data_IF_255393521639
#
_entry.id   IF_255393521639
#
_cell.length_a   1.000
_cell.length_b   1.000
_cell.length_c   1.000
_cell.angle_alpha   90.00
_cell.angle_beta   90.00
_cell.angle_gamma   90.00
#
_symmetry.space_group_name_H-M   'P 1'
#
loop_
_entity.id
_entity.type
_entity.pdbx_description
1 polymer ?
#
# COMPACT_ATOMS: atom_id res chain seq x y z
N UNK A 1 11.78 8.92 10.59
CA UNK A 1 11.95 7.07 10.33
C UNK A 1 13.00 7.02 12.09
N UNK A 2 11.87 6.24 13.14
CA UNK A 2 12.98 5.90 14.35
C UNK A 2 13.24 4.28 14.17
N UNK A 3 12.63 3.36 13.43
CA UNK A 3 13.53 2.39 12.96
C UNK A 3 13.62 2.45 11.48
N UNK A 4 14.87 1.93 11.31
CA UNK A 4 15.14 1.25 9.46
C UNK A 4 13.88 0.11 9.07
N UNK A 5 14.06 0.41 8.00
CA UNK A 5 12.73 0.10 7.01
C UNK A 5 13.47 -0.98 5.64
N UNK A 6 13.27 -1.75 5.10
CA UNK A 6 13.46 -2.62 4.28
C UNK A 6 12.49 -2.63 3.08
N UNK A 7 12.70 -2.24 2.18
CA UNK A 7 11.85 -2.31 0.91
C UNK A 7 12.32 -3.40 -0.21
N UNK A 8 11.20 -4.15 -0.30
CA UNK A 8 11.24 -5.12 -1.05
C UNK A 8 10.91 -4.89 -2.32
N UNK A 9 11.25 -5.15 -3.67
CA UNK A 9 10.92 -5.12 -5.29
C UNK A 9 10.52 -5.82 -5.69
N UNK A 10 9.21 -6.01 -6.00
CA UNK A 10 8.68 -7.30 -6.80
C UNK A 10 8.65 -7.04 -8.36
N UNK A 11 9.93 -7.53 -8.90
CA UNK A 11 9.49 -6.74 -10.50
C UNK A 11 9.18 -7.87 -11.64
N UNK A 12 8.49 -7.12 -12.55
CA UNK A 12 8.26 -7.57 -14.08
C UNK A 12 9.23 -7.33 -14.98
N UNK A 13 8.46 -7.82 -16.28
CA UNK A 13 9.25 -7.26 -17.71
C UNK A 13 9.09 -6.18 -17.75
N UNK A 14 7.93 -5.55 -17.69
CA UNK A 14 7.18 -3.95 -18.32
C UNK A 14 7.96 -2.93 -17.54
N UNK A 15 7.94 -1.81 -18.76
CA UNK A 15 9.06 -0.69 -18.33
C UNK A 15 8.69 -0.02 -16.89
N UNK A 16 7.46 -0.13 -16.17
CA UNK A 16 6.88 0.20 -15.34
C UNK A 16 7.50 -0.44 -13.74
N UNK A 17 8.25 -1.66 -14.07
CA UNK A 17 9.23 -2.37 -13.03
C UNK A 17 10.71 -1.78 -13.27
N UNK A 18 11.31 -1.26 -14.48
CA UNK A 18 12.65 -0.36 -14.33
C UNK A 18 12.01 1.01 -13.98
N UNK A 19 10.98 1.77 -13.99
CA UNK A 19 10.31 2.94 -13.35
C UNK A 19 10.82 2.95 -11.91
N UNK A 20 9.61 1.91 -11.41
CA UNK A 20 9.66 1.65 -9.71
C UNK A 20 11.18 1.37 -9.01
N UNK A 21 12.00 0.41 -9.98
CA UNK A 21 13.22 0.23 -9.41
C UNK A 21 13.94 1.24 -9.07
N UNK A 22 14.11 2.25 -10.57
CA UNK A 22 15.09 3.59 -10.56
C UNK A 22 14.32 4.53 -9.28
N UNK A 23 12.91 4.63 -9.63
CA UNK A 23 12.26 5.51 -7.89
C UNK A 23 12.95 5.14 -6.90
N UNK A 24 12.93 3.95 -6.64
CA UNK A 24 13.55 3.37 -5.06
C UNK A 24 14.25 2.95 -4.94
N UNK A 25 15.86 2.90 -5.54
CA UNK A 25 17.07 3.45 -5.72
C UNK A 25 17.29 4.40 -5.20
N UNK A 26 16.75 5.63 -5.60
CA UNK A 26 16.65 7.17 -5.42
C UNK A 26 16.61 7.34 -4.02
N UNK A 27 15.16 6.56 -3.70
CA UNK A 27 14.71 6.86 -2.57
C UNK A 27 15.41 6.09 -1.27
N UNK A 28 16.45 5.19 -1.67
CA UNK A 28 17.18 4.44 -0.77
C UNK A 28 18.34 5.67 -0.73
N UNK A 29 18.76 5.75 -1.72
CA UNK A 29 20.16 6.87 -1.33
C UNK A 29 20.15 7.65 -0.64
N UNK A 30 18.95 8.72 -0.52
CA UNK A 30 18.64 9.75 0.11
C UNK A 30 18.36 9.49 1.96
N UNK A 31 18.14 8.42 2.28
CA UNK A 31 18.11 8.35 3.66
C UNK A 31 19.07 7.31 4.14
N UNK A 32 19.43 7.17 5.07
CA UNK A 32 20.43 6.11 5.70
C UNK A 32 19.70 5.04 6.65
N UNK A 33 17.85 4.64 6.67
CA UNK A 33 17.69 3.81 7.12
C UNK A 33 16.74 2.99 6.27
N UNK A 34 16.60 3.42 4.88
CA UNK A 34 15.95 2.45 4.00
C UNK A 34 16.71 1.72 3.48
N UNK A 35 16.54 0.14 3.47
CA UNK A 35 17.17 -1.01 2.91
C UNK A 35 16.57 -1.67 1.10
N UNK A 36 17.28 -1.50 0.57
CA UNK A 36 16.68 -2.02 -0.81
C UNK A 36 17.03 -3.92 -0.64
N UNK A 37 15.82 -4.49 -0.90
CA UNK A 37 16.14 -6.22 -1.62
C UNK A 37 15.62 -5.93 -3.05
N UNK A 38 15.84 -6.44 -4.03
CA UNK A 38 15.00 -7.05 -5.19
C UNK A 38 15.11 -8.14 -5.73
N UNK A 39 14.00 -8.85 -5.68
CA UNK A 39 13.24 -9.93 -6.09
C UNK A 39 13.25 -10.02 -7.67
N UNK A 40 13.36 -10.34 -8.35
CA UNK A 40 13.38 -10.71 -9.66
C UNK A 40 13.18 -11.70 -10.37
N UNK A 41 11.67 -12.32 -10.03
CA UNK A 41 11.14 -13.55 -10.66
C UNK A 41 10.73 -13.51 -12.03
N UNK A 42 10.75 -14.44 -12.69
CA UNK A 42 10.95 -14.19 -14.28
C UNK A 42 9.77 -15.08 -14.79
N UNK A 43 8.96 -16.20 -13.97
CA UNK A 43 7.92 -16.47 -14.40
C UNK A 43 6.73 -15.69 -13.80
N UNK A 44 5.83 -14.92 -14.77
CA UNK A 44 5.17 -13.73 -14.79
C UNK A 44 3.30 -14.54 -14.46
N UNK A 45 3.37 -15.55 -14.12
CA UNK A 45 2.31 -16.31 -14.35
C UNK A 45 1.68 -16.88 -12.65
N UNK A 46 1.32 -15.82 -11.88
CA UNK A 46 0.73 -16.01 -10.82
C UNK A 46 -0.55 -15.12 -10.78
N UNK A 47 -1.96 -15.30 -10.73
CA UNK A 47 -3.46 -14.98 -10.74
C UNK A 47 -3.24 -13.34 -10.40
N UNK A 48 -4.23 -13.25 -10.48
CA UNK A 48 -4.81 -11.80 -10.11
C UNK A 48 -4.29 -11.45 -8.42
N UNK A 49 -4.06 -12.32 -7.68
CA UNK A 49 -3.11 -11.96 -6.03
C UNK A 49 -2.11 -11.11 -6.05
N UNK A 50 -1.16 -11.81 -7.11
CA UNK A 50 0.16 -11.46 -6.93
C UNK A 50 0.75 -10.59 -8.42
N UNK A 51 0.03 -9.49 -8.28
CA UNK A 51 0.21 -8.29 -9.38
C UNK A 51 1.57 -7.31 -9.38
N UNK A 52 2.50 -8.23 -10.13
CA UNK A 52 3.76 -7.21 -10.32
C UNK A 52 3.50 -6.22 -11.17
N UNK A 53 4.47 -5.16 -11.12
CA UNK A 53 5.58 -4.65 -10.33
C UNK A 53 4.64 -4.37 -8.89
N UNK A 54 5.84 -4.29 -7.93
CA UNK A 54 5.34 -3.45 -6.89
C UNK A 54 6.65 -3.70 -6.07
N UNK A 55 6.30 -2.23 -5.07
CA UNK A 55 7.40 -2.51 -3.73
C UNK A 55 6.94 -2.92 -2.54
N UNK A 56 6.82 -3.54 -1.12
CA UNK A 56 6.36 -3.85 -0.22
C UNK A 56 7.69 -3.44 1.32
N UNK A 57 7.15 -3.11 1.99
CA UNK A 57 7.28 -2.42 2.74
C UNK A 57 7.46 -3.53 4.16
N UNK A 58 8.97 -3.58 4.42
CA UNK A 58 9.42 -4.83 5.52
C UNK A 58 9.62 -4.09 7.26
N UNK A 59 9.99 -4.70 8.09
CA UNK A 59 11.24 -4.73 9.22
C UNK A 59 12.21 -4.89 8.40
N UNK A 60 13.21 -4.25 9.24
CA UNK A 60 14.46 -4.90 9.10
C UNK A 60 15.02 -6.56 8.83
N UNK A 61 14.39 -7.05 9.79
CA UNK A 61 14.21 -8.81 9.82
C UNK A 61 13.43 -9.00 8.38
N UNK A 62 12.59 -8.37 8.13
CA UNK A 62 12.15 -9.08 6.51
C UNK A 62 10.37 -8.84 7.19
N UNK A 63 10.28 -9.39 7.97
CA UNK A 63 8.75 -9.01 8.61
C UNK A 63 7.90 -8.00 7.81
N UNK A 64 6.90 -8.37 7.40
CA UNK A 64 5.92 -7.23 5.85
C UNK A 64 5.11 -6.52 7.72
N UNK A 65 5.02 -5.53 6.73
CA UNK A 65 4.09 -4.32 8.25
C UNK A 65 2.99 -4.53 7.24
N UNK A 66 2.45 -5.45 6.16
CA UNK A 66 1.11 -5.33 5.61
C UNK A 66 1.05 -4.02 4.28
N UNK A 67 1.82 -3.47 4.03
CA UNK A 67 2.04 -2.21 3.41
C UNK A 67 2.73 -2.58 1.92
N UNK A 68 2.19 -2.30 0.66
CA UNK A 68 2.68 -2.55 -0.33
C UNK A 68 1.83 -1.50 -1.52
N UNK A 69 3.28 -0.71 -2.41
CA UNK A 69 2.19 -0.32 -3.58
C UNK A 69 2.52 -0.41 -4.86
N UNK A 70 1.52 -1.26 -5.97
CA UNK A 70 1.73 -1.54 -6.92
C UNK A 70 1.39 -0.70 -8.18
N UNK A 71 2.68 -0.21 -9.02
CA UNK A 71 3.18 0.68 -9.75
C UNK A 71 4.22 1.50 -9.28
N UNK A 72 4.34 2.70 -9.71
CA UNK A 72 5.42 3.67 -8.91
C UNK A 72 5.08 4.96 -7.97
N UNK A 73 5.38 4.74 -6.65
CA UNK A 73 4.79 5.78 -5.55
C UNK A 73 4.67 7.17 -5.83
N UNK A 74 4.53 7.86 -7.32
CA UNK A 74 4.36 9.00 -7.57
C UNK A 74 3.30 10.17 -7.44
N UNK A 75 3.53 10.73 -8.50
CA UNK A 75 2.21 12.16 -8.17
C UNK A 75 1.55 11.94 -6.97
N UNK A 76 0.21 12.56 -6.73
CA UNK A 76 -0.26 12.68 -5.24
C UNK A 76 -0.38 11.53 -4.48
N UNK A 77 0.56 10.51 -4.73
CA UNK A 77 0.54 9.37 -4.39
C UNK A 77 2.13 9.23 -3.59
N UNK A 78 3.14 10.37 -3.94
CA UNK A 78 4.20 10.79 -2.96
C UNK A 78 4.30 10.90 -1.60
N UNK A 79 3.23 11.56 -1.40
CA UNK A 79 2.71 12.06 0.01
C UNK A 79 2.15 11.00 0.56
N UNK A 80 1.55 10.09 0.45
CA UNK A 80 0.96 8.98 1.07
C UNK A 80 2.19 7.78 1.11
N UNK A 81 2.63 6.75 0.09
CA UNK A 81 3.59 6.10 0.95
C UNK A 81 4.77 7.19 1.53
N UNK A 82 5.38 7.91 1.35
CA UNK A 82 5.94 8.38 2.89
C UNK A 82 5.68 8.81 3.99
N UNK A 83 4.69 9.01 4.04
CA UNK A 83 3.66 9.11 5.49
C UNK A 83 3.47 7.02 5.88
N UNK A 84 3.37 6.49 4.84
CA UNK A 84 3.09 4.85 5.05
C UNK A 84 4.58 4.40 5.88
N UNK A 85 5.65 4.85 5.09
CA UNK A 85 7.21 4.55 5.67
C UNK A 85 7.46 4.72 6.99
N UNK A 86 6.61 6.23 7.35
CA UNK A 86 6.85 7.32 8.44
C UNK A 86 6.20 6.54 9.66
N UNK A 87 4.86 6.09 9.36
CA UNK A 87 4.21 5.35 10.20
C UNK A 87 4.68 3.28 10.54
N UNK A 88 4.84 2.60 9.50
CA UNK A 88 5.69 1.44 9.99
C UNK A 88 7.15 2.00 10.68
N UNK A 89 7.93 2.50 10.06
CA UNK A 89 9.37 3.03 11.01
C UNK A 89 8.87 4.00 12.36
N UNK A 90 7.75 3.97 13.05
CA UNK A 90 7.54 5.21 14.15
C UNK A 90 7.89 6.24 14.11
N UNK A 91 7.84 6.86 15.28
CA UNK A 91 6.12 6.93 16.09
C UNK A 91 4.95 6.46 15.31
N UNK A 92 4.94 7.07 14.06
CA UNK A 92 3.65 7.54 13.28
C UNK A 92 3.12 8.61 13.46
N UNK A 93 2.26 8.82 12.86
CA UNK A 93 0.85 10.37 12.60
C UNK A 93 -0.04 9.73 14.26
N UNK A 94 -0.22 10.80 14.84
CA UNK A 94 -0.54 10.44 16.57
C UNK A 94 -2.30 9.93 15.85
N UNK A 95 -3.04 9.62 16.63
CA UNK A 95 -3.97 8.59 16.85
C UNK A 95 -4.96 9.40 18.32
N UNK A 96 -6.03 9.50 18.33
CA UNK A 96 -6.80 9.59 19.07
C UNK A 96 -6.74 7.79 19.69
N UNK A 97 -7.11 8.00 21.46
CA UNK A 97 -7.46 6.64 22.06
C UNK A 97 -8.61 5.07 21.27
N UNK A 98 -9.18 6.08 20.85
CA UNK A 98 -10.67 5.46 20.09
C UNK A 98 -10.22 4.75 19.15
N UNK A 99 -9.51 5.42 18.08
CA UNK A 99 -9.07 4.43 16.94
C UNK A 99 -7.81 4.10 17.29
N UNK A 100 -7.10 4.40 17.76
CA UNK A 100 -5.89 3.16 18.49
C UNK A 100 -6.62 2.14 18.78
N UNK A 101 -7.85 1.84 19.88
CA UNK A 101 -7.84 0.63 20.11
C UNK A 101 -9.24 0.05 19.29
N UNK A 102 -9.18 1.04 18.56
CA UNK A 102 -10.53 0.11 17.17
C UNK A 102 -9.41 -0.82 15.75
N UNK A 103 -8.38 0.03 15.76
CA UNK A 103 -7.15 -0.56 15.42
C UNK A 103 -7.04 -2.47 15.62
N UNK A 104 -6.37 -1.91 16.53
CA UNK A 104 -5.68 -2.99 17.45
C UNK A 104 -6.61 -4.55 18.18
N UNK A 105 -8.00 -4.05 17.94
CA UNK A 105 -8.99 -5.07 18.29
C UNK A 105 -9.54 -5.67 16.87
N UNK A 106 -8.85 -5.22 15.74
CA UNK A 106 -8.93 -6.27 14.49
C UNK A 106 -8.21 -7.70 14.67
N UNK A 107 -8.85 -8.50 14.84
CA UNK A 107 -8.33 -9.66 15.40
C UNK A 107 -8.77 -11.00 14.08
N UNK A 108 -8.80 -10.80 13.05
CA UNK A 108 -9.02 -11.30 11.84
C UNK A 108 -8.51 -10.91 10.19
N UNK A 109 -7.89 -11.68 9.76
CA UNK A 109 -7.29 -11.17 8.53
C UNK A 109 -7.98 -10.43 7.21
N UNK A 110 -7.68 -9.24 7.18
CA UNK A 110 -8.09 -8.17 6.23
C UNK A 110 -7.62 -7.59 5.46
N UNK A 111 -7.58 -7.90 4.40
CA UNK A 111 -6.90 -7.57 3.15
C UNK A 111 -7.81 -6.24 2.53
N UNK A 112 -7.01 -4.64 2.06
CA UNK A 112 -7.43 -3.94 1.61
C UNK A 112 -6.74 -3.07 0.49
N UNK A 113 -7.67 -3.68 -0.51
CA UNK A 113 -6.70 -2.93 -1.91
C UNK A 113 -7.31 -1.29 -2.38
N UNK A 114 -6.64 -0.45 -1.97
CA UNK A 114 -6.96 1.19 -2.52
C UNK A 114 -6.54 1.07 -4.06
N UNK A 115 -7.50 1.15 -5.06
CA UNK A 115 -7.09 1.24 -6.44
C UNK A 115 -7.26 3.13 -6.40
N UNK A 116 -6.46 3.69 -7.20
CA UNK A 116 -6.07 4.59 -7.11
C UNK A 116 -5.58 5.24 -8.55
N UNK A 117 -5.10 6.53 -8.79
CA UNK A 117 -4.10 6.74 -10.58
C UNK A 117 -3.16 8.07 -9.60
N UNK A 118 -2.25 8.03 -9.99
CA UNK A 118 -1.30 8.87 -9.80
C UNK A 118 -1.37 10.46 -10.09
N UNK A 119 -2.89 10.88 -10.17
CA UNK A 119 -3.51 12.12 -10.86
C UNK A 119 -4.39 12.51 -10.01
N UNK A 120 -4.93 11.40 -9.07
CA UNK A 120 -6.22 11.37 -8.48
C UNK A 120 -5.55 12.56 -6.87
N UNK A 121 -6.53 13.52 -6.78
CA UNK A 121 -6.38 13.92 -5.99
C UNK A 121 -7.34 14.00 -4.61
N UNK A 122 -8.25 12.96 -4.87
CA UNK A 122 -8.96 12.51 -3.65
C UNK A 122 -8.36 11.18 -2.86
N UNK A 123 -7.38 10.34 -4.19
CA UNK A 123 -7.58 8.69 -3.23
C UNK A 123 -6.37 9.18 -1.98
N UNK A 124 -5.32 10.47 -2.21
CA UNK A 124 -4.10 10.06 -0.80
C UNK A 124 -5.28 9.60 0.82
N UNK A 125 -5.86 10.62 0.84
CA UNK A 125 -6.63 10.02 2.14
C UNK A 125 -6.66 8.56 2.78
N UNK A 126 -7.58 7.87 1.36
CA UNK A 126 -7.64 6.79 1.35
C UNK A 126 -7.02 6.05 1.68
N UNK A 127 -5.76 5.98 0.77
CA UNK A 127 -4.41 5.08 0.85
C UNK A 127 -3.58 5.72 2.17
N UNK A 128 -3.44 6.81 2.72
CA UNK A 128 -2.78 7.43 4.30
C UNK A 128 -3.83 6.04 5.17
N UNK A 129 -4.82 6.33 5.57
CA UNK A 129 -5.89 5.52 5.72
C UNK A 129 -5.69 4.20 5.80
N UNK A 130 -5.48 3.65 5.08
CA UNK A 130 -5.53 1.84 4.84
C UNK A 130 -4.13 1.48 5.24
N UNK A 131 -3.03 2.24 4.75
CA UNK A 131 -1.46 1.87 4.74
C UNK A 131 -1.32 2.50 6.61
N UNK A 132 -1.88 3.07 7.17
CA UNK A 132 -1.88 3.56 8.29
C UNK A 132 -2.81 2.38 9.72
N UNK A 133 -3.54 1.64 9.23
CA UNK A 133 -4.20 0.81 9.77
C UNK A 133 -2.89 -0.83 9.57
N UNK A 134 -2.74 -0.49 8.60
CA UNK A 134 -2.03 -2.40 8.31
C UNK A 134 -0.33 -2.00 9.38
N UNK A 135 -0.37 -0.72 9.01
CA UNK A 135 1.41 -0.13 9.92
C UNK A 135 1.37 -0.58 11.61
N UNK A 136 -0.59 -0.52 11.55
CA UNK A 136 -0.42 -0.84 13.05
C UNK A 136 -1.17 -2.04 13.72
N UNK A 137 -1.07 -3.12 12.63
CA UNK A 137 -2.00 -4.22 13.07
C UNK A 137 -1.18 -5.40 11.50
N UNK A 138 -0.92 -6.31 12.01
CA UNK A 138 -0.23 -7.65 11.94
C UNK A 138 -1.27 -8.33 10.88
N UNK A 139 -3.17 -8.62 11.18
CA UNK A 139 -3.89 -9.04 10.25
C UNK A 139 -4.00 -8.19 9.38
N UNK A 140 -3.77 -6.75 9.03
CA UNK A 140 -4.37 -6.00 8.20
C UNK A 140 -3.31 -5.75 7.00
N UNK A 141 -3.66 -5.90 5.70
CA UNK A 141 -2.49 -5.73 4.45
C UNK A 141 -3.51 -4.66 4.04
N UNK A 142 -2.69 -3.83 3.18
CA UNK A 142 -2.91 -2.42 2.68
C UNK A 142 -2.08 -2.21 0.91
N UNK A 143 -3.01 -2.41 0.00
CA UNK A 143 -1.97 -2.98 -1.39
C UNK A 143 -2.66 -1.69 -1.90
N UNK A 144 -1.75 -1.13 -2.36
CA UNK A 144 -2.40 0.66 -3.40
C UNK A 144 -2.19 0.19 -4.77
N UNK A 145 -3.06 0.07 -5.56
CA UNK A 145 -2.75 0.05 -7.20
C UNK A 145 -2.82 0.91 -7.80
N UNK A 146 -1.96 1.98 -8.06
CA UNK A 146 -2.15 2.34 -9.35
C UNK A 146 -2.55 1.57 -10.88
N UNK A 147 -3.92 1.63 -11.06
CA UNK A 147 -4.77 1.03 -11.53
C UNK A 147 -4.34 1.22 -13.31
N UNK A 148 -3.65 2.55 -13.77
CA UNK A 148 -3.51 2.91 -14.99
C UNK A 148 -1.99 1.33 -15.73
N UNK A 149 -1.74 0.57 -14.69
CA UNK A 149 -0.78 -0.69 -15.05
C UNK A 149 -1.77 -2.21 -14.60
N UNK A 150 -2.71 -1.61 -14.00
CA UNK A 150 -3.70 -2.84 -13.84
C UNK A 150 -5.07 -2.93 -14.22
N UNK A 151 -5.02 -2.50 -15.72
CA UNK A 151 -6.76 -2.79 -16.10
C UNK A 151 -7.84 -3.83 -15.82
N UNK A 152 -7.02 -5.13 -15.48
CA UNK A 152 -7.94 -6.17 -15.42
C UNK A 152 -8.49 -5.98 -14.37
N UNK A 153 -7.72 -5.50 -13.09
CA UNK A 153 -8.30 -4.97 -11.36
C UNK A 153 -9.43 -4.23 -11.62
N UNK A 154 -9.62 -3.17 -12.63
CA UNK A 154 -10.65 -1.90 -13.20
C UNK A 154 -11.96 -2.93 -13.29
N UNK A 155 -11.71 -3.88 -14.86
CA UNK A 155 -12.61 -4.00 -14.80
C UNK A 155 -13.43 -5.62 -13.72
N UNK A 156 -11.99 -6.43 -13.15
CA UNK A 156 -12.95 -7.10 -12.04
C UNK A 156 -13.57 -6.81 -11.07
N UNK A 157 -13.67 -5.71 -10.61
CA UNK A 157 -14.05 -4.93 -9.53
C UNK A 157 -14.69 -3.99 -9.58
N UNK A 158 -15.41 -3.86 -11.09
CA UNK A 158 -16.19 -3.02 -11.79
C UNK A 158 -15.82 -1.39 -11.36
N UNK A 159 -14.67 -0.66 -11.52
CA UNK A 159 -13.97 0.23 -10.70
C UNK A 159 -14.85 1.45 -11.98
N UNK A 160 -15.72 2.40 -11.43
CA UNK A 160 -16.05 3.37 -12.07
C UNK A 160 -15.68 4.66 -11.41
N UNK A 161 -15.28 4.67 -10.28
CA UNK A 161 -13.86 5.84 -10.03
C UNK A 161 -13.04 5.40 -8.69
N UNK A 162 -11.80 6.43 -8.68
CA UNK A 162 -11.48 6.45 -7.87
C UNK A 162 -11.45 7.75 -6.76
N UNK A 163 -10.60 7.32 -5.43
CA UNK A 163 -10.11 5.77 -5.14
C UNK A 163 -11.60 4.77 -4.75
N UNK A 164 -11.50 3.66 -5.49
CA UNK A 164 -11.57 2.68 -5.03
C UNK A 164 -11.70 1.83 -3.89
N UNK A 165 -12.54 1.71 -2.69
CA UNK A 165 -12.09 0.72 -1.52
C UNK A 165 -12.34 -0.82 -2.09
N UNK A 166 -11.65 -1.74 -2.46
CA UNK A 166 -12.15 -2.92 -2.00
C UNK A 166 -11.36 -3.96 -0.95
N UNK A 167 -12.03 -5.00 -0.07
CA UNK A 167 -12.11 -5.59 1.15
C UNK A 167 -12.20 -7.01 1.05
N UNK A 168 -11.41 -7.90 1.05
CA UNK A 168 -11.44 -9.18 0.85
C UNK A 168 -12.04 -9.75 -0.09
N UNK A 169 -11.26 -9.26 -1.85
CA UNK A 169 -11.55 -9.22 -2.82
C UNK A 169 -12.84 -9.70 -2.99
N UNK A 170 -13.48 -8.46 -2.72
CA UNK A 170 -14.85 -7.95 -3.58
C UNK A 170 -15.64 -8.03 -2.37
N UNK A 171 -15.55 -8.73 -1.06
CA UNK A 171 -16.55 -8.52 -0.31
C UNK A 171 -17.33 -7.48 -0.07
N UNK A 172 -16.54 -6.13 -0.17
CA UNK A 172 -17.08 -4.74 0.19
C UNK A 172 -16.32 -4.48 -1.15
N UNK A 173 -16.62 -3.20 -1.53
CA UNK A 173 -16.81 -2.29 -2.83
C UNK A 173 -16.93 -0.75 -2.57
N UNK A 174 -16.44 -0.25 -2.01
CA UNK A 174 -16.61 1.44 -2.04
C UNK A 174 -15.96 2.42 -2.22
N UNK A 175 -16.45 3.45 -2.70
CA UNK A 175 -15.95 4.49 -3.55
C UNK A 175 -15.86 5.45 -2.55
N UNK A 176 -14.75 6.58 -3.06
CA UNK A 176 -14.69 7.70 -2.51
C UNK A 176 -13.93 8.29 -1.59
N UNK A 177 -13.33 9.37 -1.19
CA UNK A 177 -12.15 9.05 0.12
C UNK A 177 -12.83 8.62 1.05
N UNK A 178 -12.08 8.28 2.21
CA UNK A 178 -12.03 7.46 3.72
C UNK A 178 -11.29 8.21 4.41
N UNK A 179 -11.49 8.72 5.29
CA UNK A 179 -10.59 9.02 5.98
C UNK A 179 -9.86 7.41 7.26
N UNK A 180 -9.75 7.49 7.98
CA UNK A 180 -9.48 6.78 9.18
C UNK A 180 -10.32 5.78 9.74
N UNK A 181 -11.45 7.10 10.36
CA UNK A 181 -13.12 6.15 11.13
C UNK A 181 -13.43 5.67 10.09
N UNK A 182 -13.96 6.29 9.12
CA UNK A 182 -14.23 5.52 7.52
C UNK A 182 -13.96 4.06 7.10
N UNK A 183 -12.57 3.87 7.15
CA UNK A 183 -11.75 3.57 6.39
C UNK A 183 -12.42 1.83 7.86
N UNK A 184 -12.49 2.18 9.24
CA UNK A 184 -12.23 1.13 9.73
C UNK A 184 -14.07 0.84 9.68
N UNK A 185 -14.75 1.70 9.87
CA UNK A 185 -16.04 0.94 9.14
C UNK A 185 -16.49 0.44 8.02
N UNK A 186 -15.32 0.16 7.27
CA UNK A 186 -15.64 -0.84 6.36
C UNK A 186 -15.24 -2.30 6.71
N UNK A 187 -14.15 -2.43 8.08
CA UNK A 187 -13.16 -3.55 8.14
C UNK A 187 -14.28 -4.09 9.40
N UNK A 188 -15.31 -3.99 9.64
CA UNK A 188 -16.41 -4.37 10.75
C UNK A 188 -17.30 -5.11 10.18
#
# INVERSE_FOLDING_TARGET
MKRPLKLELKLDTRAVSQELQAYIEELVKLSGKLMLEIDIERDADKGIEQQRPYVEVCLEDGTSTGLAFHGVPGGHELTSFMLGLYNASGPGQPLDEETHKAILAIDRDVNIKVLATLSCTMCPEAVVSAQHIAALNEHVRADVYDISHFPELRLHYNVMSVPCIVIDDGKTVSFGKKNINQMLELLQ
#
